data_IF_906722077713
#
_entry.id   IF_906722077713
#
_cell.length_a   1.000
_cell.length_b   1.000
_cell.length_c   1.000
_cell.angle_alpha   90.00
_cell.angle_beta   90.00
_cell.angle_gamma   90.00
#
_symmetry.space_group_name_H-M   'P 1'
#
loop_
_entity.id
_entity.type
_entity.pdbx_description
1 polymer ?
#
# COMPACT_ATOMS: atom_id res chain seq x y z
N UNK A 1 -3.59 18.05 -7.88
CA UNK A 1 -3.11 16.50 -7.10
C UNK A 1 -2.94 15.59 -8.19
N UNK A 2 -1.45 15.00 -7.83
CA UNK A 2 -1.14 13.99 -8.75
C UNK A 2 -1.63 12.50 -8.60
N UNK A 3 -2.96 12.05 -9.03
CA UNK A 3 -3.38 10.59 -8.96
C UNK A 3 -2.51 9.54 -9.22
N UNK A 4 -1.48 9.30 -8.38
CA UNK A 4 -0.89 7.87 -8.21
C UNK A 4 -1.55 6.88 -8.48
N UNK A 5 -1.32 6.19 -9.84
CA UNK A 5 -2.30 4.93 -10.61
C UNK A 5 -1.53 3.93 -9.22
N UNK A 6 -2.27 3.34 -8.66
CA UNK A 6 -2.14 1.80 -8.21
C UNK A 6 -2.35 0.87 -8.66
N UNK A 7 -1.10 0.04 -8.74
CA UNK A 7 -1.30 -1.79 -9.16
C UNK A 7 -2.16 -1.97 -8.75
N UNK A 8 -2.39 -3.27 -9.04
CA UNK A 8 -3.46 -4.30 -8.72
C UNK A 8 -2.82 -5.72 -7.79
N UNK A 9 -3.75 -5.88 -6.81
CA UNK A 9 -3.38 -6.80 -5.55
C UNK A 9 -2.56 -7.69 -6.47
N UNK A 10 -0.89 -8.07 -5.89
CA UNK A 10 -0.19 -8.87 -6.23
C UNK A 10 -0.67 -10.54 -5.68
N UNK A 11 -1.41 -10.42 -5.11
CA UNK A 11 -2.26 -11.69 -4.47
C UNK A 11 -3.92 -12.42 -5.06
N UNK A 12 -4.86 -11.35 -5.40
CA UNK A 12 -6.36 -11.70 -6.05
C UNK A 12 -6.20 -10.48 -6.72
N UNK A 13 -5.73 -10.08 -7.31
CA UNK A 13 -5.17 -9.11 -8.82
C UNK A 13 -6.52 -8.02 -8.97
N UNK A 14 -6.99 -7.82 -7.63
CA UNK A 14 -8.28 -6.72 -7.44
C UNK A 14 -7.78 -5.31 -7.57
N UNK A 15 -8.78 -4.27 -7.16
CA UNK A 15 -8.25 -3.04 -7.28
C UNK A 15 -8.29 -3.25 -5.87
N UNK A 16 -7.29 -1.66 -5.86
CA UNK A 16 -6.45 -1.52 -4.02
C UNK A 16 -6.41 0.14 -4.25
N UNK A 17 -7.34 0.40 -2.79
CA UNK A 17 -6.97 1.80 -2.13
C UNK A 17 -6.40 2.29 -1.16
N UNK A 18 -5.58 3.51 -1.14
CA UNK A 18 -4.71 4.22 0.13
C UNK A 18 -5.98 4.02 1.03
N UNK A 19 -5.86 3.50 2.18
CA UNK A 19 -6.38 3.39 3.42
C UNK A 19 -5.95 4.42 4.25
N UNK A 20 -6.61 5.71 4.95
CA UNK A 20 -6.18 6.03 6.14
C UNK A 20 -6.82 5.87 7.46
N UNK A 21 -5.28 4.64 8.44
CA UNK A 21 -5.62 4.04 9.45
C UNK A 21 -5.87 5.77 10.63
N UNK A 22 -7.18 5.28 10.93
CA UNK A 22 -7.30 6.73 11.76
C UNK A 22 -7.24 5.99 13.30
N UNK A 23 -6.97 4.60 13.69
CA UNK A 23 -6.81 3.78 14.88
C UNK A 23 -5.46 3.31 15.58
N UNK A 24 -4.96 3.37 14.23
CA UNK A 24 -3.63 2.54 14.32
C UNK A 24 -2.25 3.76 14.52
N UNK A 25 -2.83 5.03 15.46
CA UNK A 25 -1.67 6.17 15.84
C UNK A 25 -1.31 6.94 14.57
N UNK A 26 -0.45 8.26 14.92
CA UNK A 26 0.02 8.63 14.05
C UNK A 26 1.79 8.48 13.99
N UNK A 27 2.33 8.85 12.50
CA UNK A 27 3.68 8.60 12.14
C UNK A 27 3.75 10.19 11.36
N UNK A 28 4.69 10.67 12.25
CA UNK A 28 5.73 12.25 12.27
C UNK A 28 4.07 13.10 12.34
N UNK A 29 3.33 13.13 13.21
CA UNK A 29 2.09 13.81 13.80
C UNK A 29 0.78 13.45 12.64
N UNK A 30 1.08 13.24 11.40
CA UNK A 30 -0.27 12.51 10.55
C UNK A 30 -0.57 11.25 10.90
N UNK A 31 -2.02 10.69 9.87
CA UNK A 31 -2.48 9.50 10.18
C UNK A 31 -2.02 8.86 9.48
N UNK A 32 -1.63 7.51 9.94
CA UNK A 32 -0.98 6.60 9.14
C UNK A 32 -2.11 6.62 7.64
N UNK A 33 -1.13 5.85 6.61
CA UNK A 33 -1.90 6.03 5.24
C UNK A 33 -0.78 4.31 4.60
N UNK A 34 -1.90 3.19 3.62
CA UNK A 34 -1.17 1.99 3.53
C UNK A 34 -1.89 2.24 2.10
N UNK A 35 -1.88 1.33 0.91
CA UNK A 35 -2.48 0.83 -0.12
C UNK A 35 -2.76 -0.94 0.73
N UNK A 36 -4.24 -0.67 0.51
CA UNK A 36 -4.96 -1.98 1.18
C UNK A 36 -5.49 -2.04 -0.27
N UNK A 37 -5.48 -4.08 -0.21
CA UNK A 37 -6.84 -4.71 -1.10
C UNK A 37 -7.82 -5.32 0.12
N UNK A 38 -9.52 -4.65 -0.51
CA UNK A 38 -10.86 -4.94 0.41
C UNK A 38 -10.90 -6.46 -0.27
N UNK A 39 -10.24 -7.21 -1.23
CA UNK A 39 -10.93 -8.73 -1.48
C UNK A 39 -9.51 -9.62 -0.36
N UNK A 40 -8.84 -9.47 -0.93
CA UNK A 40 -7.92 -10.30 0.04
C UNK A 40 -6.78 -10.04 1.63
N UNK A 41 -7.41 -9.03 2.08
CA UNK A 41 -6.75 -8.08 2.77
C UNK A 41 -5.39 -7.97 3.26
N UNK A 42 -4.83 -8.17 1.94
CA UNK A 42 -3.06 -7.42 1.85
C UNK A 42 -3.04 -6.01 2.04
N UNK A 43 -1.74 -5.96 2.35
CA UNK A 43 -1.46 -4.40 2.94
C UNK A 43 -0.09 -4.05 2.52
N UNK A 44 0.31 -2.57 2.33
CA UNK A 44 1.79 -2.29 2.38
C UNK A 44 2.17 -1.97 3.97
N UNK A 45 3.39 -1.13 4.01
CA UNK A 45 3.57 -0.54 5.11
C UNK A 45 2.59 0.57 5.34
N UNK A 46 2.57 1.10 6.39
CA UNK A 46 2.30 2.24 6.89
C UNK A 46 3.20 3.69 6.27
N UNK A 47 2.53 4.51 5.86
CA UNK A 47 3.18 5.85 5.43
C UNK A 47 2.18 7.14 5.90
N UNK A 48 2.63 8.45 6.40
CA UNK A 48 2.68 9.57 6.94
C UNK A 48 1.54 10.40 5.63
N UNK A 49 1.82 10.11 3.98
CA UNK A 49 1.43 10.60 2.82
C UNK A 49 0.91 9.69 2.07
N UNK A 50 -0.31 9.86 1.46
CA UNK A 50 -0.72 9.29 0.20
C UNK A 50 -0.22 8.77 -0.82
N UNK A 51 0.87 10.15 -1.29
CA UNK A 51 1.86 9.29 -2.25
C UNK A 51 3.04 8.45 -1.80
N UNK A 52 3.42 8.75 -0.49
CA UNK A 52 4.55 7.89 0.09
C UNK A 52 4.17 6.36 -0.28
N UNK A 53 2.92 6.11 0.82
CA UNK A 53 1.55 4.98 0.47
C UNK A 53 1.59 4.28 -0.73
N UNK A 54 1.17 5.10 -1.66
CA UNK A 54 0.96 4.66 -3.02
C UNK A 54 2.01 4.48 -3.78
N UNK A 55 2.95 4.94 -3.59
CA UNK A 55 4.73 4.52 -4.39
C UNK A 55 4.99 3.51 -2.98
N UNK A 56 4.70 3.14 -2.05
CA UNK A 56 5.21 2.14 -1.48
C UNK A 56 5.06 0.84 -1.76
N UNK A 57 3.10 1.09 -2.04
CA UNK A 57 2.27 -0.23 -2.41
C UNK A 57 2.83 -0.50 -3.90
N UNK A 58 3.13 0.41 -5.10
CA UNK A 58 3.74 -0.06 -6.17
C UNK A 58 4.65 -0.44 -5.93
N UNK A 59 5.55 -0.38 -5.21
CA UNK A 59 6.93 -0.36 -5.21
C UNK A 59 7.30 -1.79 -4.54
N UNK A 60 6.49 -2.74 -3.41
CA UNK A 60 6.23 -3.84 -2.83
C UNK A 60 5.44 -4.83 -4.23
N UNK A 61 4.65 -4.29 -5.05
CA UNK A 61 4.10 -4.80 -6.23
C UNK A 61 4.96 -5.27 -7.30
N UNK A 62 5.26 -4.21 -7.56
CA UNK A 62 6.97 -4.10 -8.39
C UNK A 62 8.10 -5.46 -8.33
N UNK A 63 8.49 -5.17 -7.19
CA UNK A 63 9.25 -5.90 -6.30
C UNK A 63 8.97 -7.11 -6.21
N UNK A 64 8.00 -7.97 -7.26
CA UNK A 64 6.96 -9.29 -6.80
C UNK A 64 8.41 -10.13 -6.98
N UNK A 65 7.74 -10.83 -5.64
CA UNK A 65 8.25 -11.95 -5.60
C UNK A 65 9.89 -12.57 -5.74
N UNK A 66 11.04 -11.95 -4.60
CA UNK A 66 12.20 -12.33 -4.49
C UNK A 66 11.76 -13.90 -4.55
N UNK A 67 11.58 -14.94 -5.62
CA UNK A 67 12.10 -15.90 -6.02
C UNK A 67 13.12 -16.52 -4.45
N UNK A 68 12.49 -17.17 -3.54
CA UNK A 68 14.05 -17.58 -3.44
C UNK A 68 15.06 -18.51 -3.72
N UNK A 69 16.29 -18.16 -3.58
CA UNK A 69 17.16 -19.11 -4.74
C UNK A 69 17.51 -20.13 -3.28
N UNK A 70 16.72 -21.40 -4.14
CA UNK A 70 17.09 -22.51 -3.36
C UNK A 70 18.39 -23.13 -4.09
#
# INVERSE_FOLDING_TARGET
MIKIRLKKCPVCHSDVKVIIDWDGGRINGKFRQFGYCSICGYHSDPKDSYEEAANTWNAQVSSGHQLPLF
#
